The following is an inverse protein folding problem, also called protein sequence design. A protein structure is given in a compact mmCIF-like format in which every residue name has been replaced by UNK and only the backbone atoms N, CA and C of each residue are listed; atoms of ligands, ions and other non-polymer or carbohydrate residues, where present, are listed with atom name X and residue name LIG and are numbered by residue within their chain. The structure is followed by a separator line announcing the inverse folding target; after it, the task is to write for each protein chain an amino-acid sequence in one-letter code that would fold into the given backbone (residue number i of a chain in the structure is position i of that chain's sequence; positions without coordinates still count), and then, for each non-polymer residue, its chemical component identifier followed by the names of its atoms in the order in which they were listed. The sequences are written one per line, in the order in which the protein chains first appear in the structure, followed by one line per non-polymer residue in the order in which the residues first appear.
data_IF_856881749361
#
_entry.id   IF_856881749361
#
_cell.length_a   1.000
_cell.length_b   1.000
_cell.length_c   1.000
_cell.angle_alpha   90.00
_cell.angle_beta   90.00
_cell.angle_gamma   90.00
#
_symmetry.space_group_name_H-M   'P 1'
#
loop_
_entity.id
_entity.type
_entity.pdbx_description
1 polymer ?
#
# COMPACT_ATOMS: atom_id res chain seq x y z
N UNK A 1 -4.08 -42.47 17.35
CA UNK A 1 -3.91 -41.72 16.11
C UNK A 1 -2.80 -40.51 16.93
N UNK A 2 -1.35 -40.54 16.65
CA UNK A 2 -0.50 -39.32 16.89
C UNK A 2 -0.76 -38.39 16.63
N UNK A 3 -0.88 -37.36 17.42
CA UNK A 3 -0.41 -35.86 16.96
C UNK A 3 0.30 -35.73 15.77
N UNK A 4 0.56 -35.49 14.99
CA UNK A 4 1.71 -35.32 13.95
C UNK A 4 2.00 -33.67 14.44
N UNK A 5 3.61 -33.58 14.70
CA UNK A 5 3.73 -32.47 15.03
C UNK A 5 3.97 -31.17 14.01
N UNK A 6 3.27 -30.73 14.17
CA UNK A 6 2.95 -29.93 13.05
C UNK A 6 3.91 -29.07 12.97
N UNK A 7 4.55 -28.20 11.86
CA UNK A 7 5.67 -27.37 12.04
C UNK A 7 5.81 -26.30 12.79
N UNK A 8 6.32 -25.36 13.26
CA UNK A 8 6.22 -24.05 13.72
C UNK A 8 5.62 -23.08 12.16
N UNK A 9 5.12 -21.79 12.92
CA UNK A 9 4.62 -21.01 11.28
C UNK A 9 5.77 -20.48 11.38
N UNK A 10 6.54 -19.93 10.05
CA UNK A 10 7.28 -19.12 10.06
C UNK A 10 6.07 -17.90 10.57
N UNK A 11 7.38 -16.76 10.58
CA UNK A 11 6.63 -15.24 11.09
C UNK A 11 5.77 -14.76 10.80
N UNK A 12 5.61 -14.90 9.32
CA UNK A 12 4.57 -14.36 8.35
C UNK A 12 3.31 -14.86 8.54
N UNK A 13 2.97 -16.45 8.49
CA UNK A 13 2.32 -16.97 8.82
C UNK A 13 1.52 -16.68 10.07
N UNK A 14 2.51 -16.67 11.63
CA UNK A 14 2.15 -16.58 12.58
C UNK A 14 1.29 -14.84 12.70
N UNK A 15 1.58 -14.02 11.87
CA UNK A 15 1.46 -12.35 11.84
C UNK A 15 -0.22 -12.71 10.89
N UNK A 16 -0.03 -13.46 9.92
CA UNK A 16 -1.49 -13.87 9.38
C UNK A 16 -2.33 -14.44 9.87
N UNK A 17 -1.94 -15.65 10.71
CA UNK A 17 -2.54 -16.08 12.31
C UNK A 17 -3.65 -15.70 13.13
N UNK A 18 -2.96 -14.37 13.13
CA UNK A 18 -3.05 -13.30 14.30
C UNK A 18 -3.83 -11.99 14.13
N UNK A 19 -3.92 -12.36 12.63
CA UNK A 19 -4.57 -10.82 12.02
C UNK A 19 -5.75 -9.96 11.96
N UNK A 20 -6.60 -11.28 12.06
CA UNK A 20 -8.18 -10.92 12.33
C UNK A 20 -8.75 -10.89 10.73
N UNK A 21 -7.96 -11.55 9.74
CA UNK A 21 -8.71 -11.59 8.22
C UNK A 21 -8.12 -10.42 7.84
N UNK A 22 -6.25 -10.41 8.41
CA UNK A 22 -4.96 -9.33 7.56
C UNK A 22 -5.80 -7.67 7.45
N UNK A 23 -6.57 -7.80 9.15
CA UNK A 23 -6.52 -6.23 9.51
C UNK A 23 -5.46 -5.95 10.23
N UNK A 24 -5.22 -6.36 11.30
CA UNK A 24 -4.51 -6.43 12.21
C UNK A 24 -4.11 -5.10 12.83
N UNK A 25 -3.29 -4.55 12.94
CA UNK A 25 -3.15 -3.31 13.69
C UNK A 25 -3.24 -1.84 12.81
N UNK A 26 -3.52 -2.29 11.43
CA UNK A 26 -3.51 -1.16 10.30
C UNK A 26 -4.13 0.17 10.56
N UNK A 27 -5.63 0.06 10.88
CA UNK A 27 -6.25 1.01 11.28
C UNK A 27 -6.06 1.59 12.11
N UNK A 28 -5.31 1.06 13.13
CA UNK A 28 -4.67 2.12 14.62
C UNK A 28 -3.34 2.80 14.18
N UNK A 29 -2.48 2.03 13.78
CA UNK A 29 -1.41 2.65 13.30
C UNK A 29 -1.38 4.01 12.58
N UNK A 30 -2.56 3.58 11.37
CA UNK A 30 -3.12 4.69 10.57
C UNK A 30 -3.45 6.04 11.02
N UNK A 31 -3.67 5.54 12.11
CA UNK A 31 -4.41 7.00 12.95
C UNK A 31 -3.60 7.47 13.77
N UNK A 32 -2.40 6.80 14.00
CA UNK A 32 -1.63 7.44 14.82
C UNK A 32 -0.56 8.90 14.99
N UNK A 33 -0.74 9.09 13.75
CA UNK A 33 -0.22 10.23 13.63
C UNK A 33 1.84 10.53 13.02
N UNK A 34 1.77 9.11 13.32
CA UNK A 34 3.17 8.90 13.15
C UNK A 34 3.75 8.18 11.74
N UNK A 35 4.74 8.94 11.28
CA UNK A 35 5.02 8.59 9.93
C UNK A 35 5.19 6.58 9.75
N UNK A 36 5.99 6.32 10.59
CA UNK A 36 6.35 4.63 10.43
C UNK A 36 4.95 3.79 10.82
N UNK A 37 5.36 2.44 10.63
CA UNK A 37 4.88 1.73 11.13
C UNK A 37 5.17 0.36 11.36
N UNK A 38 4.96 -0.29 11.87
CA UNK A 38 5.57 -1.92 12.29
C UNK A 38 5.59 -2.87 11.72
N UNK A 39 6.69 -3.91 11.63
CA UNK A 39 7.05 -5.10 10.72
C UNK A 39 5.18 -5.51 10.19
N UNK A 40 4.92 -6.13 11.50
CA UNK A 40 3.74 -6.69 11.37
C UNK A 40 3.20 -6.59 10.72
N UNK A 41 2.13 -4.94 10.72
CA UNK A 41 1.62 -4.36 9.94
C UNK A 41 2.20 -3.95 8.12
N UNK A 42 3.43 -3.65 8.10
CA UNK A 42 3.99 -3.70 7.03
C UNK A 42 3.76 -4.95 6.15
N UNK A 43 3.93 -6.34 6.67
CA UNK A 43 3.65 -7.88 6.02
C UNK A 43 2.30 -7.93 5.81
N UNK A 44 1.19 -7.35 6.70
CA UNK A 44 -0.28 -7.45 6.02
C UNK A 44 -0.69 -6.16 5.20
N UNK A 45 -0.30 -5.07 5.16
CA UNK A 45 -0.19 -3.64 3.91
C UNK A 45 0.27 -4.40 2.83
N UNK A 46 0.78 -5.63 2.49
CA UNK A 46 1.30 -5.87 1.49
C UNK A 46 0.20 -6.97 0.01
N UNK A 47 -1.02 -7.45 1.19
CA UNK A 47 -2.18 -7.57 0.89
C UNK A 47 -3.33 -6.66 0.85
N UNK A 48 -3.23 -5.66 1.03
CA UNK A 48 -3.86 -4.27 0.67
C UNK A 48 -3.14 -3.32 -0.47
N UNK A 49 -2.01 -4.21 -1.49
CA UNK A 49 -1.46 -3.52 -2.59
C UNK A 49 -0.62 -2.10 -2.14
N UNK A 50 -0.44 -1.84 -1.14
CA UNK A 50 0.64 -1.17 0.01
C UNK A 50 1.92 -1.60 0.45
N UNK A 51 2.84 -1.01 0.04
CA UNK A 51 4.28 -1.43 0.51
C UNK A 51 5.09 -0.18 1.12
N UNK A 52 5.25 -0.38 2.46
CA UNK A 52 6.14 0.67 3.24
C UNK A 52 7.61 0.17 3.00
N UNK A 53 8.18 2.12 2.55
CA UNK A 53 9.73 2.04 3.11
C UNK A 53 10.14 3.24 3.22
N UNK A 54 11.09 3.73 2.91
CA UNK A 54 11.54 5.00 3.09
C UNK A 54 12.72 5.43 1.81
N UNK A 55 13.23 6.99 1.19
CA UNK A 55 13.93 7.37 0.84
C UNK A 55 15.38 6.88 1.24
N UNK A 56 15.43 6.20 -0.01
CA UNK A 56 17.26 5.83 0.12
C UNK A 56 18.24 6.49 -0.19
N UNK A 57 17.80 7.80 -0.76
CA UNK A 57 18.93 9.06 -1.01
C UNK A 57 19.32 10.15 -0.27
N UNK A 58 18.06 9.71 0.40
CA UNK A 58 18.44 11.20 1.55
C UNK A 58 18.63 10.35 3.04
N UNK A 59 18.96 8.97 3.19
CA UNK A 59 18.98 8.71 4.68
C UNK A 59 19.98 8.43 4.98
N UNK A 60 21.09 8.42 4.33
CA UNK A 60 22.81 8.32 5.29
C UNK A 60 23.09 10.30 5.55
N UNK A 61 22.49 11.24 4.86
CA UNK A 61 22.63 12.06 5.03
C UNK A 61 21.62 12.72 6.58
N UNK A 62 20.18 12.06 6.47
CA UNK A 62 19.14 12.24 7.51
C UNK A 62 19.47 11.68 9.13
N UNK A 63 20.22 10.27 8.72
CA UNK A 63 20.90 9.73 10.20
C UNK A 63 22.31 10.73 10.17
N UNK A 64 23.17 11.71 9.58
CA UNK A 64 24.05 12.22 9.91
C UNK A 64 23.63 13.18 11.20
N UNK A 65 22.74 13.95 10.56
CA UNK A 65 21.70 15.19 11.07
C UNK A 65 20.85 14.71 12.37
N UNK A 66 20.56 13.32 12.49
CA UNK A 66 19.86 12.69 13.75
C UNK A 66 18.37 13.16 13.48
N UNK A 67 18.25 13.53 11.83
CA UNK A 67 17.10 13.40 11.51
C UNK A 67 16.18 11.41 11.54
N UNK A 68 15.04 11.38 11.36
CA UNK A 68 14.27 10.28 11.67
C UNK A 68 14.19 10.07 9.80
N UNK A 69 14.44 9.06 9.37
CA UNK A 69 14.05 8.28 7.90
C UNK A 69 12.87 9.16 6.98
N UNK A 70 12.87 9.36 5.93
CA UNK A 70 11.46 9.87 5.10
C UNK A 70 10.91 8.91 4.67
N UNK A 71 9.64 8.12 5.67
CA UNK A 71 9.20 7.44 5.27
C UNK A 71 8.15 7.34 3.87
N UNK A 72 7.98 6.28 3.65
CA UNK A 72 6.98 6.68 2.35
C UNK A 72 6.05 5.24 1.75
N UNK A 73 5.31 5.25 1.34
CA UNK A 73 4.73 3.97 0.87
C UNK A 73 4.27 3.95 -0.74
N UNK A 74 4.45 2.53 -1.27
CA UNK A 74 4.01 2.32 -2.73
C UNK A 74 2.96 2.12 -2.61
N UNK A 75 1.82 2.71 -3.54
CA UNK A 75 0.45 1.84 -3.69
C UNK A 75 0.26 1.16 -4.94
N UNK A 76 -0.21 -0.08 -5.27
CA UNK A 76 -0.60 -0.46 -6.58
C UNK A 76 -2.04 -1.13 -6.52
N UNK A 77 -2.30 -0.33 -8.00
CA UNK A 77 -3.87 -0.92 -8.56
C UNK A 77 -3.95 -2.27 -8.92
N UNK A 78 -4.96 -2.52 -8.91
CA UNK A 78 -5.15 -3.95 -9.87
C UNK A 78 -5.89 -3.70 -11.02
N UNK A 79 -5.83 -3.66 -12.08
CA UNK A 79 -6.81 -3.92 -13.19
C UNK A 79 -6.78 -5.09 -13.97
N UNK A 80 -7.71 -5.36 -13.87
CA UNK A 80 -7.60 -7.03 -14.97
C UNK A 80 -7.84 -6.85 -16.20
N UNK A 81 -6.82 -7.29 -16.92
CA UNK A 81 -5.90 -7.31 -18.36
C UNK A 81 -5.52 -5.65 -18.66
N UNK A 82 -5.53 -4.95 -17.69
CA UNK A 82 -4.97 -3.38 -18.40
C UNK A 82 -5.69 -2.70 -18.40
N UNK A 83 -7.10 -3.13 -18.39
CA UNK A 83 -7.86 -2.06 -19.43
C UNK A 83 -8.62 -1.06 -18.59
N UNK A 84 -8.54 0.04 -19.01
CA UNK A 84 -9.15 1.31 -18.30
C UNK A 84 -9.73 2.21 -19.80
N UNK A 85 -11.11 2.68 -19.27
CA UNK A 85 -11.67 3.95 -19.53
C UNK A 85 -10.66 5.22 -19.58
N UNK A 86 -10.78 6.42 -20.46
CA UNK A 86 -10.15 7.45 -20.57
C UNK A 86 -10.61 7.68 -19.15
N UNK A 87 -11.27 8.27 -18.48
CA UNK A 87 -11.43 8.79 -17.56
C UNK A 87 -11.17 7.91 -16.21
N UNK A 88 -11.27 6.70 -15.85
CA UNK A 88 -10.05 6.18 -15.36
C UNK A 88 -8.81 6.58 -14.99
N UNK A 89 -8.06 6.84 -16.53
CA UNK A 89 -7.06 7.03 -16.47
C UNK A 89 -6.99 8.55 -16.41
N UNK A 90 -7.66 9.96 -16.31
CA UNK A 90 -7.71 10.96 -15.91
C UNK A 90 -7.84 10.84 -14.57
N UNK A 91 -8.80 9.86 -13.87
CA UNK A 91 -8.73 9.74 -12.24
C UNK A 91 -7.29 9.28 -11.74
N UNK A 92 -6.71 8.34 -12.17
CA UNK A 92 -5.68 8.01 -11.80
C UNK A 92 -4.37 9.08 -11.92
N UNK A 93 -4.39 9.83 -12.69
CA UNK A 93 -3.57 11.13 -13.35
C UNK A 93 -3.61 11.84 -11.92
N UNK A 94 -5.06 12.45 -12.14
CA UNK A 94 -5.30 13.46 -10.56
C UNK A 94 -5.18 12.97 -9.34
N UNK A 95 -5.21 11.53 -8.51
CA UNK A 95 -4.86 11.05 -7.46
C UNK A 95 -3.15 11.21 -7.79
N UNK A 96 -2.10 10.69 -8.69
CA UNK A 96 -0.64 10.82 -8.74
C UNK A 96 -0.60 12.02 -8.35
N UNK A 97 -0.70 13.05 -8.79
CA UNK A 97 -0.77 14.45 -8.55
C UNK A 97 -1.34 14.78 -6.74
N UNK A 98 -2.14 14.64 -6.40
CA UNK A 98 -2.82 14.92 -5.27
C UNK A 98 -2.34 14.44 -3.82
N UNK A 99 -1.76 12.78 -4.03
CA UNK A 99 -1.61 12.14 -3.42
C UNK A 99 -0.30 11.63 -3.14
N UNK A 100 0.70 11.55 -4.62
CA UNK A 100 1.59 10.95 -4.47
C UNK A 100 2.63 12.23 -5.06
N UNK A 101 3.79 11.24 -5.77
CA UNK A 101 4.60 12.48 -6.20
C UNK A 101 4.35 12.97 -7.84
N UNK A 102 3.43 12.91 -8.20
CA UNK A 102 2.86 13.20 -9.58
C UNK A 102 3.29 12.29 -10.69
N UNK A 103 3.77 11.00 -10.55
CA UNK A 103 3.90 10.33 -11.60
C UNK A 103 3.58 8.69 -11.42
N UNK A 104 2.74 8.31 -12.81
CA UNK A 104 2.29 7.16 -12.56
C UNK A 104 3.44 5.90 -13.29
N UNK A 105 3.62 4.91 -12.50
CA UNK A 105 4.42 3.86 -12.75
C UNK A 105 3.40 2.77 -13.69
N UNK A 106 3.57 2.63 -14.97
CA UNK A 106 2.95 1.42 -15.53
C UNK A 106 3.84 0.02 -15.60
N UNK A 107 3.18 -1.30 -14.87
CA UNK A 107 4.04 -2.22 -14.30
C UNK A 107 3.82 -3.38 -15.86
N UNK A 108 5.10 -4.08 -15.91
CA UNK A 108 4.87 -5.36 -16.48
C UNK A 108 3.68 -6.19 -16.51
N UNK A 109 2.74 -6.22 -15.17
CA UNK A 109 1.35 -6.83 -15.10
C UNK A 109 0.60 -5.82 -15.20
N UNK A 110 0.47 -4.72 -16.23
CA UNK A 110 -0.88 -3.91 -16.37
C UNK A 110 -1.00 -3.10 -15.52
N UNK A 111 -0.60 -2.77 -14.70
CA UNK A 111 -1.46 -1.77 -13.62
C UNK A 111 -0.23 -0.84 -13.56
N UNK A 112 -0.69 0.35 -12.23
CA UNK A 112 -0.07 1.31 -11.77
C UNK A 112 0.57 1.12 -10.74
N UNK A 113 1.72 2.14 -10.54
CA UNK A 113 2.15 2.26 -9.25
C UNK A 113 2.43 3.18 -8.77
N UNK A 114 2.07 3.92 -7.25
CA UNK A 114 1.91 5.30 -7.20
C UNK A 114 3.19 5.55 -6.04
N UNK A 115 4.25 6.28 -6.36
CA UNK A 115 5.12 6.14 -5.50
C UNK A 115 5.31 7.70 -4.08
N UNK A 116 5.73 7.44 -3.43
CA UNK A 116 6.10 9.01 -2.37
C UNK A 116 4.72 9.12 -2.22
N UNK A 117 3.79 8.29 -1.52
CA UNK A 117 3.05 8.23 -0.76
C UNK A 117 3.12 8.33 0.62
N UNK A 118 2.64 9.40 1.36
CA UNK A 118 2.70 9.98 2.89
C UNK A 118 1.51 8.76 3.36
N UNK A 119 1.81 8.33 4.87
CA UNK A 119 1.18 7.84 5.58
C UNK A 119 -0.38 8.50 5.83
N UNK A 120 -0.42 9.70 5.75
CA UNK A 120 -1.89 10.72 6.10
C UNK A 120 -2.50 10.78 4.89
N UNK A 121 -1.74 10.68 3.51
CA UNK A 121 -2.32 10.54 2.35
C UNK A 121 -3.01 9.32 1.98
N UNK A 122 -2.65 7.89 2.36
CA UNK A 122 -2.70 6.72 2.18
C UNK A 122 -4.37 6.43 1.83
N UNK A 123 -5.46 6.79 3.59
CA UNK A 123 -6.49 6.76 3.34
C UNK A 123 -7.41 7.59 1.72
N UNK A 124 -6.86 9.18 2.06
CA UNK A 124 -7.77 9.47 1.03
C UNK A 124 -7.68 9.11 -0.83
N UNK A 125 -6.47 8.76 -0.58
CA UNK A 125 -5.59 8.12 -2.18
C UNK A 125 -6.71 6.95 -2.31
N UNK A 126 -7.09 5.71 -1.58
CA UNK A 126 -7.79 4.78 -1.14
C UNK A 126 -9.25 5.02 -1.77
N UNK A 127 -9.74 6.47 -1.13
CA UNK A 127 -11.30 6.69 -1.27
C UNK A 127 -11.32 7.24 -2.85
N UNK A 128 -10.37 7.96 -3.43
CA UNK A 128 -10.28 8.32 -4.67
C UNK A 128 -10.01 7.15 -5.69
N UNK A 129 -9.30 6.08 -5.70
CA UNK A 129 -9.85 4.62 -6.74
C UNK A 129 -10.77 4.04 -6.35
N UNK A 130 -11.92 4.17 -4.96
CA UNK A 130 -13.00 3.85 -4.94
C UNK A 130 -14.16 4.45 -5.82
N UNK A 131 -13.40 5.99 -6.13
CA UNK A 131 -14.68 6.82 -6.57
C UNK A 131 -14.20 6.55 -8.07
N UNK A 132 -13.00 6.49 -8.60
CA UNK A 132 -12.76 6.20 -10.09
C UNK A 132 -13.20 5.13 -10.60
N UNK A 133 -13.36 3.71 -9.73
CA UNK A 133 -13.82 2.77 -9.83
C UNK A 133 -15.56 2.70 -9.81
N UNK A 134 -16.28 3.43 -9.15
CA UNK A 134 -17.55 3.93 -9.16
C UNK A 134 -18.26 4.69 -10.28
N UNK A 135 -17.48 5.52 -10.96
CA UNK A 135 -17.87 6.07 -12.21
C UNK A 135 -17.68 5.11 -13.56
N UNK A 136 -17.40 3.89 -13.40
CA UNK A 136 -16.98 2.83 -14.85
C UNK A 136 -17.72 1.68 -14.23
N UNK A 137 -17.95 0.84 -15.16
CA UNK A 137 -18.77 -0.61 -14.70
C UNK A 137 -17.59 -1.77 -14.40
N UNK A 138 -16.36 -2.00 -14.90
CA UNK A 138 -15.19 -2.08 -14.81
C UNK A 138 -13.67 -2.03 -14.49
N UNK A 139 -12.86 -1.98 -14.15
CA UNK A 139 -11.64 -1.83 -14.39
C UNK A 139 -10.61 -1.80 -13.49
N UNK A 140 -10.56 -0.67 -12.20
CA UNK A 140 -9.85 -0.07 -11.39
C UNK A 140 -10.29 -0.63 -9.88
N UNK A 141 -9.35 -1.80 -9.05
CA UNK A 141 -9.79 -1.87 -7.90
C UNK A 141 -8.17 -1.88 -6.93
N UNK A 142 -8.03 -1.00 -5.54
CA UNK A 142 -7.48 -2.07 -4.98
C UNK A 142 -7.53 -3.39 -4.74
N UNK A 143 -5.83 -4.17 -4.16
CA UNK A 143 -6.06 -4.94 -3.74
C UNK A 143 -6.52 -5.35 -2.66
N UNK A 144 -8.16 -5.09 -1.98
CA UNK A 144 -9.04 -4.73 -1.13
C UNK A 144 -9.95 -5.25 -0.31
N UNK A 145 -10.15 -5.55 0.21
CA UNK A 145 -11.46 -6.23 1.05
C UNK A 145 -12.83 -5.54 1.14
#
# INVERSE_FOLDING_TARGET
MSEQNAKPLSGQEAIKASSGFLKGNIAAELADGKPDITDASYELLKFHGTYFGYDRDSATERKKAGLDKKYEFMVRTRIPGGRLTADQYIAMDDIAEKYANGTLRITTRQVFQFHVVLKENLKAQIRGYRQAKRNALDGVSLIQV
#
